data_IF_007620931072
#
_entry.id   IF_007620931072
#
_cell.length_a   1.000
_cell.length_b   1.000
_cell.length_c   1.000
_cell.angle_alpha   90.00
_cell.angle_beta   90.00
_cell.angle_gamma   90.00
#
_symmetry.space_group_name_H-M   'P 1'
#
loop_
_entity.id
_entity.type
_entity.pdbx_description
1 polymer ?
#
# COMPACT_ATOMS: atom_id res chain seq x y z
N UNK A 1 -3.08 7.91 13.85
CA UNK A 1 -3.44 8.45 12.64
C UNK A 1 -2.75 8.68 11.75
N UNK A 2 -2.09 10.07 11.98
CA UNK A 2 -1.62 10.86 10.87
C UNK A 2 -0.39 10.32 10.26
N UNK A 3 0.34 9.15 10.95
CA UNK A 3 1.64 8.60 10.60
C UNK A 3 1.14 7.37 9.40
N UNK A 4 0.03 6.71 9.85
CA UNK A 4 -0.57 5.52 8.86
C UNK A 4 -1.09 6.01 7.80
N UNK A 5 -1.40 7.49 7.68
CA UNK A 5 -2.81 8.00 6.32
C UNK A 5 -1.27 8.39 5.57
N UNK A 6 -0.53 9.11 5.94
CA UNK A 6 0.54 9.86 5.38
C UNK A 6 1.20 8.69 4.41
N UNK A 7 1.61 7.51 5.07
CA UNK A 7 2.14 5.74 4.48
C UNK A 7 1.48 5.28 3.84
N UNK A 8 0.16 5.72 3.77
CA UNK A 8 -1.15 4.82 3.00
C UNK A 8 -0.80 6.06 1.49
N UNK A 9 -0.90 7.29 1.70
CA UNK A 9 -1.22 8.25 0.73
C UNK A 9 0.26 8.20 -0.16
N UNK A 10 2.06 7.87 0.81
CA UNK A 10 3.08 7.85 -0.09
C UNK A 10 2.99 6.16 -1.00
N UNK A 11 2.30 5.12 -0.25
CA UNK A 11 1.85 3.69 -1.38
C UNK A 11 1.26 4.28 -2.18
N UNK A 12 0.16 4.28 -2.41
CA UNK A 12 -0.62 4.77 -3.48
C UNK A 12 -0.37 6.23 -4.46
N UNK A 13 0.83 6.84 -3.95
CA UNK A 13 1.48 8.02 -4.77
C UNK A 13 2.32 7.47 -5.86
N UNK A 14 3.23 6.52 -5.01
CA UNK A 14 4.43 5.88 -5.25
C UNK A 14 3.59 4.60 -6.45
N UNK A 15 3.21 4.08 -5.99
CA UNK A 15 2.58 3.47 -6.97
C UNK A 15 1.92 3.68 -8.76
N UNK A 16 1.14 4.86 -8.40
CA UNK A 16 0.54 5.64 -9.38
C UNK A 16 1.51 5.68 -10.07
N UNK A 17 2.61 6.12 -9.52
CA UNK A 17 3.98 6.95 -10.64
C UNK A 17 4.09 5.98 -11.29
N UNK A 18 4.26 4.62 -10.58
CA UNK A 18 4.82 3.36 -11.41
C UNK A 18 3.70 3.04 -12.54
N UNK A 19 2.68 3.28 -12.15
CA UNK A 19 2.10 3.07 -13.40
C UNK A 19 2.39 4.01 -14.67
N UNK A 20 2.07 5.78 -14.37
CA UNK A 20 2.63 7.08 -15.47
C UNK A 20 3.49 6.66 -16.05
N UNK A 21 4.90 6.16 -15.44
CA UNK A 21 5.86 6.16 -16.65
C UNK A 21 6.20 4.39 -16.71
N UNK A 22 5.14 3.85 -16.97
CA UNK A 22 5.21 2.13 -17.48
C UNK A 22 6.52 1.88 -16.65
N UNK A 23 6.48 1.68 -15.42
CA UNK A 23 8.00 1.25 -14.59
C UNK A 23 6.71 -0.06 -13.71
N UNK A 24 6.06 -0.35 -14.20
CA UNK A 24 5.08 -1.27 -12.99
C UNK A 24 5.72 -2.88 -13.76
N UNK A 25 6.65 -3.21 -12.94
CA UNK A 25 7.41 -4.73 -13.16
C UNK A 25 6.86 -5.35 -11.83
N UNK A 26 6.74 -6.51 -11.84
CA UNK A 26 6.34 -7.40 -10.71
C UNK A 26 7.23 -6.93 -9.42
N UNK A 27 8.45 -7.17 -10.03
CA UNK A 27 9.94 -6.44 -8.90
C UNK A 27 9.87 -5.15 -8.25
N UNK A 28 9.36 -3.87 -8.98
CA UNK A 28 9.16 -2.60 -9.11
C UNK A 28 7.57 -2.73 -7.34
N UNK A 29 6.79 -3.61 -8.37
CA UNK A 29 5.88 -3.73 -7.37
C UNK A 29 6.02 -4.13 -6.27
N UNK A 30 6.36 -5.42 -5.99
CA UNK A 30 6.66 -6.38 -4.57
C UNK A 30 7.86 -4.83 -3.94
N UNK A 31 9.18 -4.37 -4.19
CA UNK A 31 9.93 -3.52 -3.65
C UNK A 31 9.04 -2.36 -3.00
N UNK A 32 7.93 -1.75 -3.86
CA UNK A 32 7.60 -1.04 -2.99
C UNK A 32 6.27 -1.65 -2.33
N UNK A 33 5.40 -2.82 -2.13
CA UNK A 33 4.57 -3.24 -1.07
C UNK A 33 5.26 -4.09 -0.52
N UNK A 34 6.35 -4.48 -0.17
CA UNK A 34 6.51 -5.43 0.52
C UNK A 34 7.31 -4.67 2.68
N UNK A 35 7.70 -3.87 1.96
CA UNK A 35 8.30 -2.37 3.22
C UNK A 35 6.82 -2.19 4.17
N UNK A 36 5.82 -2.02 2.88
CA UNK A 36 4.50 -1.26 3.82
C UNK A 36 4.04 -2.42 4.38
N UNK A 37 3.47 -3.93 3.54
CA UNK A 37 3.36 -4.79 4.58
C UNK A 37 3.68 -5.49 5.93
N UNK A 38 4.87 -5.61 5.82
CA UNK A 38 5.59 -5.59 6.76
C UNK A 38 5.52 -4.88 8.26
N UNK A 39 5.25 -3.91 7.58
CA UNK A 39 5.22 -2.50 8.78
C UNK A 39 4.10 -2.65 9.45
N UNK A 40 3.25 -3.16 8.66
CA UNK A 40 1.32 -3.42 9.21
C UNK A 40 1.10 -4.84 9.54
N UNK A 41 2.10 -5.89 9.32
CA UNK A 41 1.75 -7.31 9.70
C UNK A 41 0.76 -7.78 8.44
N UNK A 42 0.42 -7.16 7.41
CA UNK A 42 -0.23 -7.37 5.86
C UNK A 42 -0.27 -8.58 5.46
N UNK A 43 -1.28 -9.31 4.60
CA UNK A 43 -0.48 -10.24 3.44
C UNK A 43 -0.75 -9.37 2.36
N UNK A 44 -0.02 -9.79 1.83
CA UNK A 44 0.47 -9.37 0.35
C UNK A 44 -0.88 -8.97 -0.72
N UNK A 45 -2.15 -9.62 -0.47
CA UNK A 45 -3.29 -9.30 -1.50
C UNK A 45 -4.00 -7.83 -0.44
N UNK A 46 -3.25 -7.64 0.91
CA UNK A 46 -4.14 -6.52 1.37
C UNK A 46 -3.24 -4.99 0.93
N UNK A 47 -1.92 -5.30 1.35
CA UNK A 47 -1.09 -4.10 1.02
C UNK A 47 -1.33 -3.88 -0.57
N UNK A 48 -1.19 -4.86 -1.32
CA UNK A 48 -1.65 -4.43 -2.79
C UNK A 48 -3.01 -3.77 -3.21
N UNK A 49 -3.76 -4.18 -2.05
CA UNK A 49 -5.20 -3.79 -2.58
C UNK A 49 -5.11 -2.38 -2.15
N UNK A 50 -4.79 -2.23 -0.53
CA UNK A 50 -4.00 -0.44 -0.14
C UNK A 50 -3.87 0.47 -1.62
N UNK A 51 -2.30 -0.35 -2.06
CA UNK A 51 -1.20 0.24 -2.91
C UNK A 51 -2.41 0.80 -4.26
N UNK A 52 -2.80 0.43 -4.22
CA UNK A 52 -4.10 0.38 -5.79
C UNK A 52 -5.17 1.03 -5.23
N UNK A 53 -5.41 1.96 -3.93
CA UNK A 53 -6.81 2.63 -3.68
C UNK A 53 -7.81 1.47 -3.83
N UNK A 54 -7.99 0.68 -3.55
CA UNK A 54 -8.71 -0.32 -4.12
C UNK A 54 -9.86 -0.49 -2.38
N UNK A 55 -9.54 0.15 -1.30
CA UNK A 55 -9.79 -0.13 -0.25
C UNK A 55 -10.18 0.97 0.83
N UNK A 56 -11.53 1.46 1.33
CA UNK A 56 -11.37 2.83 2.13
C UNK A 56 -10.74 2.67 3.50
N UNK A 57 -10.37 3.99 3.45
CA UNK A 57 -9.72 4.11 4.94
C UNK A 57 -10.74 3.66 6.15
N UNK A 58 -11.64 2.99 6.18
CA UNK A 58 -12.17 2.83 7.60
C UNK A 58 -12.29 1.14 7.31
N UNK A 59 -12.28 0.43 5.78
CA UNK A 59 -11.14 -0.70 5.70
C UNK A 59 -10.06 -1.04 6.16
N UNK A 60 -9.26 -0.31 5.15
CA UNK A 60 -7.72 -0.45 5.86
C UNK A 60 -7.13 0.26 7.46
N UNK A 61 -7.94 0.88 7.98
CA UNK A 61 -7.78 1.03 9.64
C UNK A 61 -8.80 -0.01 9.93
N UNK A 62 -9.41 -0.82 9.71
CA UNK A 62 -9.72 -2.42 10.23
C UNK A 62 -8.53 -3.50 10.33
N UNK A 63 -8.27 -3.66 8.84
CA UNK A 63 -6.91 -4.43 8.69
C UNK A 63 -5.48 -4.01 9.69
N UNK A 64 -5.15 -2.97 9.41
CA UNK A 64 -4.17 -2.24 10.13
C UNK A 64 -4.20 -2.35 11.85
N UNK A 65 -5.78 -2.32 12.54
CA UNK A 65 -6.28 -1.84 13.92
C UNK A 65 -6.01 -3.55 14.44
N UNK A 66 -5.86 -4.06 13.51
CA UNK A 66 -6.50 -5.85 14.10
C UNK A 66 -5.14 -6.89 14.28
N UNK A 67 -4.18 -6.10 13.50
CA UNK A 67 -2.35 -7.13 13.76
C UNK A 67 -1.87 -5.94 14.32
#
# INVERSE_FOLDING_TARGET
MNKVINDIGDLQTNYQVLIDEKRLSKKAMCDLVIPFRDKYGLTDLQALQIARNELTIAEINLLILQN
#
